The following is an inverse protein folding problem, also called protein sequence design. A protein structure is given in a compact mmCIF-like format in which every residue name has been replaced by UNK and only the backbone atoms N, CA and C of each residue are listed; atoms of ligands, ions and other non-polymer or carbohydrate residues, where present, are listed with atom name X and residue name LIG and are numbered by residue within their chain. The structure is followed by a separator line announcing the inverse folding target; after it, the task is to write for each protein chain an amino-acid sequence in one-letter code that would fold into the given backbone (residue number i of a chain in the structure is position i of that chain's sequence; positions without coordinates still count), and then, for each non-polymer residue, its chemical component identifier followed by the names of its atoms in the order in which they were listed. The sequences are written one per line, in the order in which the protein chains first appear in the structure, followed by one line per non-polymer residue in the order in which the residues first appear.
data_IF_317207416587
#
_entry.id   IF_317207416587
#
_cell.length_a   1.000
_cell.length_b   1.000
_cell.length_c   1.000
_cell.angle_alpha   90.00
_cell.angle_beta   90.00
_cell.angle_gamma   90.00
#
_symmetry.space_group_name_H-M   'P 1'
#
loop_
_entity.id
_entity.type
_entity.pdbx_description
1 polymer ?
#
# COMPACT_ATOMS: atom_id res chain seq x y z
N UNK A 1 -23.09 -21.43 25.93
CA UNK A 1 -23.02 -20.06 25.99
C UNK A 1 -22.04 -19.32 24.90
N UNK A 2 -23.12 -18.67 23.79
CA UNK A 2 -22.26 -17.95 22.68
C UNK A 2 -21.29 -16.82 23.43
N UNK A 3 -20.15 -16.85 23.05
CA UNK A 3 -18.54 -15.79 23.42
C UNK A 3 -19.17 -14.76 22.91
N UNK A 4 -19.77 -13.57 23.78
CA UNK A 4 -19.90 -12.49 23.29
C UNK A 4 -18.63 -11.64 22.42
N UNK A 5 -18.99 -10.99 21.38
CA UNK A 5 -17.65 -10.72 20.18
C UNK A 5 -17.61 -9.57 21.05
N UNK A 6 -15.95 -8.94 20.97
CA UNK A 6 -15.29 -7.63 21.44
C UNK A 6 -15.79 -6.94 20.40
N UNK A 7 -15.95 -5.85 20.70
CA UNK A 7 -15.75 -4.56 19.39
C UNK A 7 -15.08 -3.61 19.88
N UNK A 8 -13.99 -3.24 18.51
CA UNK A 8 -13.55 -1.91 18.85
C UNK A 8 -14.67 -0.79 18.03
N UNK A 9 -14.74 0.54 18.35
CA UNK A 9 -15.21 1.88 18.11
C UNK A 9 -14.08 2.29 17.37
N UNK A 10 -14.32 3.11 16.42
CA UNK A 10 -13.80 3.98 15.40
C UNK A 10 -14.39 5.00 15.42
N UNK A 11 -13.80 6.51 15.03
CA UNK A 11 -14.41 7.85 15.00
C UNK A 11 -13.36 8.77 14.14
N UNK A 12 -13.51 9.33 13.57
CA UNK A 12 -12.89 10.59 12.75
C UNK A 12 -13.36 11.57 12.60
N UNK A 13 -12.71 12.72 13.45
CA UNK A 13 -13.58 14.20 13.40
C UNK A 13 -12.49 14.88 12.42
N UNK A 14 -13.03 15.85 11.98
CA UNK A 14 -12.06 17.14 11.13
C UNK A 14 -11.48 17.87 12.15
N UNK A 15 -10.41 18.26 12.21
CA UNK A 15 -10.00 19.12 13.57
C UNK A 15 -10.43 20.67 12.74
N UNK A 16 -11.11 20.82 11.18
CA UNK A 16 -11.41 21.83 10.54
C UNK A 16 -12.93 22.16 10.99
N UNK A 17 -13.80 20.96 11.22
CA UNK A 17 -15.03 21.38 11.60
C UNK A 17 -15.03 21.39 13.32
N UNK A 18 -15.05 22.46 13.35
CA UNK A 18 -15.14 23.24 14.94
C UNK A 18 -16.74 22.73 15.55
N UNK A 19 -17.86 22.04 14.70
CA UNK A 19 -18.63 21.17 15.60
C UNK A 19 -18.92 20.19 15.43
N UNK A 20 -17.78 19.29 14.72
CA UNK A 20 -18.06 17.80 15.18
C UNK A 20 -17.61 17.01 16.28
N UNK A 21 -18.39 17.00 17.22
CA UNK A 21 -18.04 16.31 18.60
C UNK A 21 -17.58 14.55 18.29
N UNK A 22 -16.57 13.82 18.87
CA UNK A 22 -16.89 12.83 18.11
C UNK A 22 -17.20 11.55 19.15
N UNK A 23 -17.59 12.66 20.63
CA UNK A 23 -18.49 11.97 21.48
C UNK A 23 -19.95 11.36 21.00
N UNK A 24 -20.46 12.26 20.13
CA UNK A 24 -21.72 12.13 19.34
C UNK A 24 -22.01 10.62 18.93
N UNK A 25 -20.46 10.62 17.92
CA UNK A 25 -20.24 9.41 16.93
C UNK A 25 -20.52 8.21 17.98
N UNK A 26 -19.45 8.36 19.49
CA UNK A 26 -19.03 7.31 19.83
C UNK A 26 -20.32 6.91 20.22
N UNK A 27 -20.96 8.04 21.23
CA UNK A 27 -22.36 7.62 22.03
C UNK A 27 -23.49 6.63 21.32
N UNK A 28 -23.52 6.81 19.68
CA UNK A 28 -24.16 6.11 19.05
C UNK A 28 -23.85 4.97 19.25
N UNK A 29 -22.55 4.92 18.70
CA UNK A 29 -21.84 3.48 17.91
C UNK A 29 -21.78 2.38 19.54
N UNK A 30 -21.82 3.08 20.71
CA UNK A 30 -22.12 2.26 21.61
C UNK A 30 -23.30 1.45 22.29
N UNK A 31 -23.87 2.66 21.52
CA UNK A 31 -25.75 1.97 22.31
C UNK A 31 -26.07 1.35 20.93
N UNK A 32 -25.36 1.27 19.71
CA UNK A 32 -25.50 0.28 18.70
C UNK A 32 -24.67 -1.09 19.00
N UNK A 33 -23.78 -0.92 19.77
CA UNK A 33 -23.17 -2.09 20.30
C UNK A 33 -23.24 -2.97 20.90
N UNK A 34 -24.42 -2.07 22.09
CA UNK A 34 -25.36 -2.57 23.54
C UNK A 34 -26.54 -3.44 22.64
N UNK A 35 -27.03 -3.15 21.87
CA UNK A 35 -28.18 -3.16 21.56
C UNK A 35 -27.80 -4.62 20.24
N UNK A 36 -26.92 -4.80 20.05
CA UNK A 36 -26.68 -6.32 19.14
C UNK A 36 -25.34 -7.24 20.30
N UNK A 37 -25.57 -6.64 21.63
CA UNK A 37 -24.62 -7.57 22.27
C UNK A 37 -23.24 -7.55 22.26
N UNK A 38 -22.57 -6.81 21.60
CA UNK A 38 -21.48 -6.72 21.07
C UNK A 38 -20.46 -5.77 22.64
N UNK A 39 -19.56 -6.88 23.09
CA UNK A 39 -18.60 -5.82 23.77
C UNK A 39 -17.51 -5.07 24.07
N UNK A 40 -18.07 -3.96 24.38
CA UNK A 40 -16.60 -2.78 23.55
C UNK A 40 -15.60 -3.09 24.37
N UNK A 41 -14.48 -2.80 23.82
CA UNK A 41 -13.17 -3.53 24.29
C UNK A 41 -11.68 -2.34 23.84
N UNK A 42 -12.38 -1.48 23.02
CA UNK A 42 -11.48 -0.30 23.19
C UNK A 42 -12.58 1.14 21.91
N UNK A 43 -11.64 2.21 22.34
CA UNK A 43 -12.50 2.79 21.36
C UNK A 43 -11.08 3.94 21.03
N UNK A 44 -10.80 4.21 19.01
CA UNK A 44 -10.11 4.45 18.21
C UNK A 44 -10.64 5.95 17.86
N UNK A 45 -9.72 7.35 17.86
CA UNK A 45 -10.57 8.47 17.59
C UNK A 45 -9.05 8.85 16.76
N UNK A 46 -9.23 9.57 15.68
CA UNK A 46 -8.37 10.02 14.64
C UNK A 46 -8.81 11.58 14.64
N UNK A 47 -7.67 12.85 15.12
CA UNK A 47 -7.65 14.05 15.05
C UNK A 47 -7.51 14.24 13.35
N UNK A 48 -8.19 14.33 11.89
CA UNK A 48 -7.57 14.49 11.26
C UNK A 48 -7.39 16.30 10.51
N UNK A 49 -6.96 16.65 10.22
CA UNK A 49 -6.42 17.71 9.42
C UNK A 49 -5.97 17.64 8.01
N UNK A 50 -6.64 18.31 6.91
CA UNK A 50 -6.89 18.14 5.93
C UNK A 50 -5.26 18.13 4.83
N UNK A 51 -4.35 18.12 5.47
CA UNK A 51 -2.85 18.27 5.10
C UNK A 51 -2.03 16.87 6.11
N UNK A 52 -2.16 16.44 7.04
CA UNK A 52 -1.75 15.44 8.03
C UNK A 52 -2.28 14.70 7.89
N UNK A 53 -1.85 13.01 7.48
CA UNK A 53 -1.83 11.71 7.21
C UNK A 53 -1.51 10.94 8.40
N UNK A 54 -1.37 11.23 9.18
CA UNK A 54 -1.11 10.93 10.68
C UNK A 54 -2.57 10.17 11.10
N UNK A 55 -2.72 8.93 11.09
CA UNK A 55 -3.87 8.37 12.18
C UNK A 55 -3.59 7.33 12.81
N UNK A 56 -2.92 7.79 14.03
CA UNK A 56 -2.32 6.63 15.42
C UNK A 56 -3.35 5.72 15.68
N UNK A 57 -3.99 6.26 15.37
CA UNK A 57 -5.32 5.41 16.59
C UNK A 57 -6.03 4.55 15.16
N UNK A 58 -6.15 4.61 14.35
CA UNK A 58 -6.54 3.16 12.90
C UNK A 58 -5.26 2.95 13.13
N UNK A 59 -3.92 3.19 13.42
CA UNK A 59 -2.63 1.92 13.35
C UNK A 59 -2.68 1.49 14.58
N UNK A 60 -3.02 1.79 15.73
CA UNK A 60 -3.58 0.83 16.92
C UNK A 60 -4.44 -0.01 16.58
N UNK A 61 -5.51 0.03 16.08
CA UNK A 61 -7.28 -0.23 15.67
C UNK A 61 -6.41 -1.69 14.85
N UNK A 62 -5.88 -1.55 13.89
CA UNK A 62 -4.87 -2.66 12.64
C UNK A 62 -4.44 -3.32 13.69
N UNK A 63 -3.10 -2.28 14.61
CA UNK A 63 -2.34 -3.45 15.68
C UNK A 63 -3.35 -4.88 16.31
N UNK A 64 -4.16 -4.13 16.93
CA UNK A 64 -5.06 -4.93 17.72
C UNK A 64 -5.97 -6.05 16.90
N UNK A 65 -6.51 -5.98 15.93
CA UNK A 65 -6.84 -6.97 14.66
C UNK A 65 -6.01 -7.84 14.66
N UNK A 66 -4.95 -7.46 14.35
CA UNK A 66 -3.93 -8.42 13.80
C UNK A 66 -3.90 -8.99 15.52
N UNK A 67 -3.37 -8.93 16.81
CA UNK A 67 -3.02 -9.54 17.91
C UNK A 67 -5.11 -10.20 18.04
N UNK A 68 -5.70 -9.95 17.35
CA UNK A 68 -6.81 -10.88 18.08
C UNK A 68 -7.39 -10.74 19.27
N UNK A 69 -7.44 -9.34 19.29
CA UNK A 69 -7.40 -8.88 20.71
C UNK A 69 -9.41 -8.30 20.25
N UNK A 70 -9.65 -8.35 19.25
CA UNK A 70 -10.88 -8.03 18.89
C UNK A 70 -11.36 -8.51 17.78
N UNK A 71 -12.54 -8.57 17.35
CA UNK A 71 -13.78 -9.81 16.81
C UNK A 71 -14.34 -9.02 15.77
N UNK A 72 -14.87 -7.67 15.81
CA UNK A 72 -15.49 -6.60 15.56
C UNK A 72 -14.87 -4.96 15.31
N UNK A 73 -14.93 -4.80 13.63
CA UNK A 73 -14.94 -3.51 13.95
C UNK A 73 -16.10 -2.50 13.37
N UNK A 74 -16.57 -1.33 14.35
CA UNK A 74 -17.43 -0.74 14.31
C UNK A 74 -17.10 0.87 14.28
N UNK A 75 -17.37 1.58 13.03
CA UNK A 75 -17.53 2.66 12.56
C UNK A 75 -18.62 3.42 12.09
N UNK A 76 -18.22 5.02 12.42
CA UNK A 76 -19.82 5.72 11.58
C UNK A 76 -20.16 5.86 10.70
N UNK A 77 -18.79 5.91 9.72
CA UNK A 77 -18.85 5.86 8.65
C UNK A 77 -17.35 4.98 7.84
N UNK A 78 -17.98 4.00 6.49
CA UNK A 78 -16.67 4.06 5.45
C UNK A 78 -15.62 4.87 5.33
N UNK A 79 -16.13 5.97 4.98
CA UNK A 79 -15.42 7.19 4.13
C UNK A 79 -14.78 7.91 5.51
N UNK A 80 -14.97 7.85 6.70
CA UNK A 80 -14.32 8.09 7.98
C UNK A 80 -13.56 7.43 8.18
N UNK A 81 -13.72 6.00 7.24
CA UNK A 81 -13.16 4.70 8.34
C UNK A 81 -11.32 4.94 7.11
N UNK A 82 -12.26 4.87 5.63
CA UNK A 82 -10.74 4.52 4.84
C UNK A 82 -11.37 5.79 3.80
N UNK A 83 -9.94 6.08 2.78
CA UNK A 83 -10.01 7.42 2.19
C UNK A 83 -10.24 7.13 1.12
N UNK A 84 -9.67 6.04 0.26
CA UNK A 84 -10.68 5.78 -0.91
C UNK A 84 -11.45 4.18 -1.24
N UNK A 85 -12.28 3.66 -2.14
CA UNK A 85 -12.67 2.35 -2.42
C UNK A 85 -11.88 1.26 -1.87
N UNK A 86 -10.56 1.69 -2.43
CA UNK A 86 -9.25 0.79 -2.52
C UNK A 86 -9.24 0.75 -0.95
N UNK A 87 -8.90 1.61 -0.56
CA UNK A 87 -8.12 1.71 1.24
C UNK A 87 -9.14 0.61 1.85
N UNK A 88 -10.51 1.06 1.77
CA UNK A 88 -11.56 0.36 2.05
C UNK A 88 -11.52 -1.32 1.87
N UNK A 89 -11.42 -1.36 0.39
CA UNK A 89 -11.63 -2.92 0.30
C UNK A 89 -9.88 -3.52 0.75
N UNK A 90 -8.90 -3.13 1.10
CA UNK A 90 -8.04 -3.64 1.79
C UNK A 90 -7.79 -4.19 3.09
N UNK A 91 -8.51 -3.06 3.72
CA UNK A 91 -8.89 -3.51 5.32
C UNK A 91 -9.87 -4.32 5.54
N UNK A 92 -10.91 -4.15 4.66
CA UNK A 92 -12.08 -4.86 4.64
C UNK A 92 -11.32 -6.57 4.45
N UNK A 93 -10.78 -6.39 3.30
CA UNK A 93 -9.87 -8.25 2.50
C UNK A 93 -8.93 -8.54 4.21
N UNK A 94 -8.19 -7.45 4.26
CA UNK A 94 -7.13 -7.77 5.93
C UNK A 94 -8.05 -8.45 7.09
N UNK A 95 -9.25 -7.81 7.26
CA UNK A 95 -10.26 -7.87 8.33
C UNK A 95 -11.02 -9.51 8.03
N UNK A 96 -11.29 -9.77 6.98
CA UNK A 96 -11.86 -10.79 6.89
C UNK A 96 -10.77 -12.08 6.84
N UNK A 97 -9.47 -12.11 6.73
CA UNK A 97 -8.46 -12.89 6.98
C UNK A 97 -8.25 -13.39 8.24
N UNK A 98 -8.32 -12.40 8.52
CA UNK A 98 -8.02 -12.05 10.45
C UNK A 98 -8.79 -12.30 11.33
N UNK A 99 -10.39 -12.95 10.45
CA UNK A 99 -11.81 -13.18 11.12
C UNK A 99 -12.28 -12.54 12.14
N UNK A 100 -11.97 -10.81 11.44
CA UNK A 100 -12.80 -9.60 12.36
C UNK A 100 -13.39 -9.13 11.48
N UNK A 101 -14.96 -9.18 11.79
CA UNK A 101 -16.18 -8.17 11.13
C UNK A 101 -16.05 -6.94 11.00
N UNK A 102 -16.91 -5.96 10.30
CA UNK A 102 -16.89 -5.27 10.12
C UNK A 102 -18.12 -4.22 9.92
N UNK A 103 -18.32 -3.33 10.46
CA UNK A 103 -19.64 -3.19 10.66
C UNK A 103 -19.48 -1.49 10.69
N UNK A 104 -20.77 -0.50 9.28
CA UNK A 104 -20.77 0.53 9.42
C UNK A 104 -21.85 1.13 9.57
N UNK A 105 -21.80 1.88 10.53
CA UNK A 105 -23.49 2.38 11.54
C UNK A 105 -24.39 3.22 10.27
N UNK A 106 -23.47 4.30 9.84
CA UNK A 106 -24.92 4.76 8.87
C UNK A 106 -25.43 4.28 7.46
N UNK A 107 -24.03 3.44 6.80
CA UNK A 107 -24.34 2.64 5.52
C UNK A 107 -25.30 1.33 5.57
N UNK A 108 -25.46 1.22 7.06
CA UNK A 108 -25.81 -0.15 6.98
C UNK A 108 -25.10 -1.44 6.55
N UNK A 109 -23.95 -1.52 6.18
CA UNK A 109 -22.76 -2.21 5.75
C UNK A 109 -22.42 -3.34 6.91
N UNK A 110 -23.10 -4.39 7.00
CA UNK A 110 -22.73 -5.47 8.34
C UNK A 110 -22.15 -6.76 7.47
N UNK A 111 -20.60 -6.80 7.59
CA UNK A 111 -19.79 -7.99 7.08
C UNK A 111 -20.51 -9.39 8.04
N UNK A 112 -21.15 -8.96 8.90
CA UNK A 112 -21.34 -10.43 9.98
C UNK A 112 -22.68 -10.82 9.59
N UNK A 113 -22.99 -10.61 8.22
CA UNK A 113 -24.66 -10.50 7.36
C UNK A 113 -24.27 -11.11 5.91
N UNK A 114 -25.26 -12.14 5.48
CA UNK A 114 -24.20 -12.75 3.75
C UNK A 114 -24.83 -11.59 2.79
N UNK A 115 -26.04 -10.38 3.34
CA UNK A 115 -25.64 -8.70 2.12
C UNK A 115 -24.70 -7.98 2.62
N UNK A 116 -24.28 -7.77 3.68
CA UNK A 116 -23.00 -7.28 3.62
C UNK A 116 -21.84 -7.96 3.07
N UNK A 117 -21.40 -8.96 3.20
CA UNK A 117 -20.22 -10.27 2.54
C UNK A 117 -20.37 -9.71 1.04
N UNK A 118 -21.79 -9.81 0.63
CA UNK A 118 -22.12 -9.58 -0.83
C UNK A 118 -21.45 -8.08 -1.29
N UNK A 119 -21.98 -7.51 -0.26
CA UNK A 119 -21.46 -6.16 -0.90
C UNK A 119 -20.15 -5.50 -0.45
N UNK A 120 -19.33 -6.33 0.18
CA UNK A 120 -18.28 -6.34 0.21
C UNK A 120 -17.16 -7.14 -0.66
N UNK A 121 -17.93 -7.86 -1.18
CA UNK A 121 -17.71 -9.04 -2.58
C UNK A 121 -17.77 -8.14 -4.06
N UNK A 122 -18.84 -7.37 -3.91
CA UNK A 122 -19.06 -5.83 -5.08
C UNK A 122 -18.10 -5.25 -4.95
N UNK A 123 -17.94 -4.31 -4.00
CA UNK A 123 -16.46 -3.51 -3.66
C UNK A 123 -14.85 -3.97 -4.15
N UNK A 124 -14.96 -4.86 -3.66
CA UNK A 124 -13.59 -5.85 -4.30
C UNK A 124 -13.51 -5.92 -5.58
N UNK A 125 -14.34 -5.79 -6.43
CA UNK A 125 -14.74 -6.10 -7.72
C UNK A 125 -14.26 -5.45 -8.14
N UNK A 126 -15.01 -3.93 -8.29
CA UNK A 126 -14.99 -2.79 -8.29
C UNK A 126 -14.02 -1.90 -8.23
N UNK A 127 -12.95 -2.44 -6.84
CA UNK A 127 -11.62 -1.59 -6.75
C UNK A 127 -10.63 -2.55 -7.64
N UNK A 128 -10.94 -3.62 -8.16
CA UNK A 128 -10.49 -4.53 -8.71
C UNK A 128 -10.11 -4.18 -10.65
N UNK A 129 -11.26 -3.82 -10.99
CA UNK A 129 -11.75 -3.20 -12.28
C UNK A 129 -11.23 -2.05 -12.68
N UNK A 130 -10.71 -1.01 -11.63
CA UNK A 130 -10.19 0.47 -11.46
C UNK A 130 -9.37 0.12 -11.71
N UNK A 131 -8.09 -0.65 -10.79
CA UNK A 131 -6.51 -1.16 -11.03
C UNK A 131 -6.67 -1.13 -12.68
N UNK A 132 -7.44 -1.87 -13.09
CA UNK A 132 -7.03 -3.03 -14.05
C UNK A 132 -6.69 -1.59 -15.40
N UNK A 133 -7.93 -0.66 -15.34
CA UNK A 133 -8.33 0.41 -16.30
C UNK A 133 -6.97 1.89 -15.96
N UNK A 134 -6.49 1.70 -14.65
CA UNK A 134 -5.21 2.53 -14.34
C UNK A 134 -4.26 2.10 -15.07
N UNK A 135 -3.91 0.95 -14.84
CA UNK A 135 -2.79 -0.09 -15.62
C UNK A 135 -3.04 -0.05 -16.90
N UNK A 136 -4.25 -0.22 -17.39
CA UNK A 136 -4.50 -0.10 -19.20
C UNK A 136 -3.51 1.24 -19.87
N UNK A 137 -4.45 2.49 -19.29
CA UNK A 137 -3.89 3.37 -19.02
C UNK A 137 -2.40 4.21 -19.76
N UNK A 138 -2.13 3.66 -18.16
CA UNK A 138 -0.67 3.70 -17.94
C UNK A 138 0.47 2.87 -19.36
N UNK A 139 0.11 1.81 -19.42
CA UNK A 139 0.45 0.88 -20.39
C UNK A 139 0.28 1.72 -21.68
N UNK A 140 -0.92 2.20 -22.41
CA UNK A 140 -1.07 2.96 -23.64
C UNK A 140 -0.56 4.21 -23.34
N UNK A 141 -0.39 5.01 -22.13
CA UNK A 141 0.34 6.33 -22.33
C UNK A 141 2.22 6.02 -22.31
N UNK A 142 2.53 4.54 -21.69
CA UNK A 142 3.63 4.42 -22.45
C UNK A 142 3.86 3.77 -23.81
N UNK A 143 2.91 3.26 -24.19
CA UNK A 143 3.06 3.07 -25.75
C UNK A 143 3.51 3.88 -26.54
N UNK A 144 2.28 4.98 -26.48
CA UNK A 144 2.18 6.28 -27.01
C UNK A 144 3.47 7.22 -26.65
N UNK A 145 4.03 7.29 -26.04
CA UNK A 145 5.46 8.05 -25.49
C UNK A 145 6.73 7.16 -26.00
N UNK A 146 6.77 5.70 -26.18
CA UNK A 146 7.60 5.24 -26.88
C UNK A 146 7.57 5.36 -28.49
N UNK A 147 6.05 5.48 -28.92
CA UNK A 147 6.15 5.66 -30.33
C UNK A 147 6.47 7.05 -30.64
N UNK A 148 6.27 7.79 -29.80
CA UNK A 148 6.90 9.59 -29.99
C UNK A 148 8.30 9.47 -29.93
N UNK A 149 9.13 8.58 -29.40
CA UNK A 149 10.54 8.65 -29.49
C UNK A 149 10.54 9.00 -28.26
N UNK A 150 9.69 9.20 -27.19
CA UNK A 150 10.13 9.50 -25.53
C UNK A 150 10.44 8.85 -24.88
N UNK A 151 11.86 9.06 -24.33
CA UNK A 151 12.36 8.41 -23.30
C UNK A 151 11.37 7.56 -22.44
N UNK A 152 10.93 6.32 -21.60
CA UNK A 152 10.41 5.64 -21.11
C UNK A 152 11.43 4.94 -19.68
N UNK A 153 12.44 5.18 -20.01
CA UNK A 153 13.81 4.65 -18.82
C UNK A 153 14.02 5.74 -18.06
N UNK A 154 14.73 5.36 -17.07
CA UNK A 154 15.38 5.85 -16.38
C UNK A 154 16.78 6.28 -17.08
N UNK A 155 17.00 7.96 -17.44
CA UNK A 155 18.11 8.54 -18.14
C UNK A 155 19.70 7.47 -17.62
N UNK A 156 20.45 7.06 -19.13
CA UNK A 156 22.19 6.78 -18.71
C UNK A 156 22.62 7.02 -17.39
N UNK A 157 23.44 6.80 -17.16
CA UNK A 157 24.46 7.43 -16.25
C UNK A 157 25.28 8.56 -17.38
N UNK A 158 25.75 9.16 -16.65
CA UNK A 158 26.84 10.19 -17.43
C UNK A 158 28.03 9.49 -17.62
N UNK A 159 28.23 9.73 -18.90
CA UNK A 159 29.48 8.55 -19.94
C UNK A 159 30.60 9.01 -18.93
N UNK A 160 30.95 10.01 -18.29
CA UNK A 160 32.10 9.82 -16.84
C UNK A 160 32.17 8.94 -16.02
N UNK A 161 30.96 8.66 -15.35
CA UNK A 161 30.68 7.68 -14.57
C UNK A 161 30.83 6.57 -14.85
N UNK A 162 30.32 6.30 -16.17
CA UNK A 162 30.36 4.75 -16.84
C UNK A 162 32.12 4.30 -16.92
N UNK A 163 32.40 5.21 -17.70
CA UNK A 163 34.15 5.14 -17.74
C UNK A 163 35.21 4.53 -16.43
N UNK A 164 34.31 5.59 -15.25
CA UNK A 164 34.92 5.32 -13.89
C UNK A 164 34.23 3.60 -13.35
N UNK A 165 32.90 4.01 -14.20
CA UNK A 165 32.90 2.14 -13.17
C UNK A 165 33.45 0.77 -14.04
N UNK A 166 33.63 1.28 -15.70
CA UNK A 166 34.77 0.36 -16.27
C UNK A 166 36.69 0.25 -15.78
N UNK A 167 36.41 1.20 -15.69
CA UNK A 167 38.21 1.71 -14.88
C UNK A 167 38.10 0.77 -13.90
N UNK A 168 37.22 0.75 -12.85
CA UNK A 168 37.27 0.31 -11.12
C UNK A 168 36.91 -1.09 -11.39
N UNK A 169 36.48 -1.78 -12.19
CA UNK A 169 36.01 -3.26 -12.57
C UNK A 169 36.84 -3.70 -13.29
N UNK A 170 37.87 -3.20 -14.34
CA UNK A 170 39.17 -3.68 -14.58
C UNK A 170 40.06 -3.70 -13.73
N UNK A 171 40.85 -2.76 -12.70
CA UNK A 171 41.47 -2.35 -11.84
C UNK A 171 40.60 -4.17 -10.72
N UNK A 172 39.76 -4.86 -10.70
CA UNK A 172 39.20 -5.66 -10.21
C UNK A 172 38.52 -5.41 -8.80
N UNK A 173 38.08 -4.36 -8.61
CA UNK A 173 37.32 -3.59 -7.72
C UNK A 173 36.01 -4.69 -7.65
N UNK A 174 35.00 -4.94 -6.37
CA UNK A 174 33.72 -5.76 -6.48
C UNK A 174 32.62 -4.32 -6.88
N UNK A 175 31.81 -4.98 -7.18
CA UNK A 175 30.65 -4.46 -7.39
C UNK A 175 30.23 -3.75 -6.15
N UNK A 176 29.91 -3.93 -5.03
CA UNK A 176 29.48 -3.57 -3.82
C UNK A 176 31.14 -2.11 -3.81
N UNK A 177 32.03 -2.67 -3.97
CA UNK A 177 33.35 -1.46 -3.70
C UNK A 177 32.97 -0.22 -4.62
N UNK A 178 32.67 -0.51 -6.34
CA UNK A 178 32.28 0.04 -7.18
C UNK A 178 30.88 1.15 -6.72
N UNK A 179 30.09 0.79 -6.13
CA UNK A 179 28.79 1.64 -5.28
C UNK A 179 29.04 2.18 -4.58
N UNK A 180 29.90 1.90 -3.59
CA UNK A 180 29.91 2.51 -2.35
C UNK A 180 31.17 3.56 -2.98
N UNK A 181 32.13 3.32 -3.30
CA UNK A 181 33.01 4.64 -3.51
C UNK A 181 32.48 5.57 -4.85
N UNK A 182 32.06 5.31 -5.61
CA UNK A 182 30.86 6.14 -6.54
C UNK A 182 29.76 6.87 -6.25
N UNK A 183 28.91 6.29 -5.03
CA UNK A 183 27.69 6.63 -4.05
C UNK A 183 26.66 6.29 -4.89
N UNK A 184 26.83 5.23 -5.87
CA UNK A 184 25.98 4.65 -6.98
C UNK A 184 25.58 3.38 -6.43
N UNK A 185 23.79 3.28 -6.58
CA UNK A 185 22.96 2.36 -6.11
C UNK A 185 23.55 0.92 -6.82
N UNK A 186 23.73 -0.25 -5.97
CA UNK A 186 24.73 -1.55 -6.05
C UNK A 186 23.70 -2.20 -7.51
N UNK A 187 22.69 -1.60 -7.68
CA UNK A 187 21.98 -2.80 -9.03
C UNK A 187 21.90 -1.48 -10.44
N UNK A 188 22.57 -0.40 -9.80
CA UNK A 188 23.25 0.70 -11.34
C UNK A 188 24.66 -0.17 -11.50
N UNK A 189 25.53 0.01 -10.22
CA UNK A 189 27.13 -0.19 -10.40
C UNK A 189 26.80 -1.52 -11.21
N UNK A 190 26.47 -3.25 -11.00
CA UNK A 190 26.01 -4.15 -11.37
C UNK A 190 25.39 -4.50 -12.88
N UNK A 191 24.28 -3.05 -12.94
CA UNK A 191 24.29 -3.23 -14.99
C UNK A 191 25.00 -2.98 -15.63
N UNK A 192 25.87 -1.38 -15.32
CA UNK A 192 26.95 -1.35 -16.25
C UNK A 192 28.38 -2.31 -16.03
N UNK A 193 28.14 -2.73 -15.17
CA UNK A 193 29.67 -3.84 -15.11
C UNK A 193 29.57 -4.94 -16.02
N UNK A 194 27.52 -5.27 -15.79
CA UNK A 194 27.66 -6.66 -16.62
C UNK A 194 27.79 -6.04 -18.71
N UNK A 195 27.23 -4.72 -18.88
CA UNK A 195 27.72 -4.06 -19.83
C UNK A 195 29.28 -4.21 -20.27
N UNK A 196 29.91 -3.89 -19.49
CA UNK A 196 31.51 -4.22 -19.72
C UNK A 196 31.83 -5.26 -20.32
N UNK A 197 31.54 -6.67 -19.19
CA UNK A 197 31.95 -7.93 -19.47
C UNK A 197 31.23 -8.08 -20.95
N UNK A 198 29.87 -7.87 -21.48
CA UNK A 198 29.50 -8.37 -22.25
C UNK A 198 30.42 -7.53 -23.65
N UNK A 199 30.96 -6.61 -23.38
CA UNK A 199 31.91 -5.96 -24.60
C UNK A 199 33.33 -6.59 -24.53
N UNK A 200 34.03 -7.37 -23.35
CA UNK A 200 35.43 -7.68 -23.65
C UNK A 200 35.07 -9.16 -23.83
N UNK A 201 34.01 -9.71 -23.68
CA UNK A 201 33.44 -11.57 -24.26
C UNK A 201 33.48 -11.21 -25.48
N UNK A 202 33.30 -10.38 -26.12
CA UNK A 202 33.07 -10.00 -27.86
C UNK A 202 34.26 -9.94 -28.35
N UNK A 203 34.93 -8.70 -27.50
CA UNK A 203 36.48 -8.88 -28.04
C UNK A 203 37.47 -9.96 -27.89
N UNK A 204 37.28 -10.87 -27.25
CA UNK A 204 37.82 -11.42 -26.88
C UNK A 204 37.77 -13.39 -27.81
N UNK A 205 35.99 -13.21 -28.17
CA UNK A 205 36.31 -14.18 -29.08
C UNK A 205 36.44 -13.90 -30.76
N UNK A 206 37.08 -13.14 -30.94
CA UNK A 206 37.48 -12.70 -31.90
C UNK A 206 39.16 -12.77 -32.70
N UNK A 207 40.19 -13.65 -32.06
CA UNK A 207 41.06 -14.09 -32.37
C UNK A 207 41.44 -15.30 -32.23
N UNK A 208 40.73 -16.16 -32.59
CA UNK A 208 40.94 -17.82 -32.18
C UNK A 208 40.33 -18.21 -33.98
N UNK A 209 40.72 -17.85 -35.12
CA UNK A 209 40.41 -18.21 -36.36
C UNK A 209 41.37 -17.50 -37.01
N UNK A 210 42.71 -17.99 -37.03
CA UNK A 210 43.75 -18.47 -38.50
C UNK A 210 44.59 -19.29 -37.89
N UNK A 211 44.86 -20.08 -38.27
CA UNK A 211 46.38 -21.27 -38.51
C UNK A 211 45.64 -22.63 -39.02
#
# INVERSE_FOLDING_TARGET
MVAQKRVALYARVSTLDKGQDPETQLRALREYAARRGLVPVGEYIDYASGTRDDRPQYQALLSAARKRQIDVVLVWRYDRFARSTQALVHALHEFHTLGVDFISYQENIDTTTPQGELILTVMASLAQFERALISERVKAGMARAKAQGKRISRAPLAEELQAQIATLYVEGFSIHQISKQLGIGYGTAWHYVQHVQAQEGRLGGAGNGVA
#
